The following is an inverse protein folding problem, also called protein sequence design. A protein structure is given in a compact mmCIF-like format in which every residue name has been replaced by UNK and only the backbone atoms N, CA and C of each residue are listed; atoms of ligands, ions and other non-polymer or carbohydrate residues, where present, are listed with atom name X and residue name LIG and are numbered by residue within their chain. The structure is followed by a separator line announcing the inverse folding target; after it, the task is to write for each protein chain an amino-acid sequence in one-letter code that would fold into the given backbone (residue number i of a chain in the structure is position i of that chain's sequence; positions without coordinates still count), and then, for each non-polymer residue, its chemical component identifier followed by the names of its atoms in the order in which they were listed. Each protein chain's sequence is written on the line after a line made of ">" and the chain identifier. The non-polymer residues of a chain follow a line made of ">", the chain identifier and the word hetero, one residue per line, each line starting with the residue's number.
data_IF_924975386704
#
_entry.id   IF_924975386704
#
_cell.length_a   1.000
_cell.length_b   1.000
_cell.length_c   1.000
_cell.angle_alpha   90.00
_cell.angle_beta   90.00
_cell.angle_gamma   90.00
#
_symmetry.space_group_name_H-M   'P 1'
#
loop_
_entity.id
_entity.type
_entity.pdbx_description
1 polymer ?
#
# COMPACT_ATOMS: atom_id res chain seq x y z
N UNK A 1 2.89 -20.99 -6.57
CA UNK A 1 2.32 -19.34 -6.70
C UNK A 1 2.54 -19.36 -5.17
N UNK A 2 3.44 -18.48 -4.73
CA UNK A 2 3.39 -17.55 -3.46
C UNK A 2 2.76 -16.50 -3.50
N UNK A 3 1.22 -16.62 -2.93
CA UNK A 3 0.43 -15.68 -2.80
C UNK A 3 1.21 -14.93 -1.72
N UNK A 4 1.31 -13.69 -1.70
CA UNK A 4 1.71 -12.52 -0.46
C UNK A 4 0.68 -12.37 0.59
N UNK A 5 1.03 -12.27 1.65
CA UNK A 5 -0.02 -12.10 2.69
C UNK A 5 -0.75 -11.24 3.15
N UNK A 6 -2.19 -10.57 2.62
CA UNK A 6 -2.49 -9.36 3.09
C UNK A 6 -3.26 -9.82 4.54
N UNK A 7 -2.77 -8.64 5.65
CA UNK A 7 -3.37 -8.66 6.82
C UNK A 7 -3.95 -8.08 7.11
N UNK A 8 -5.26 -8.65 7.65
CA UNK A 8 -6.57 -7.47 8.23
C UNK A 8 -6.80 -7.38 9.28
N UNK A 9 -6.92 -6.06 9.58
CA UNK A 9 -7.10 -5.86 11.08
C UNK A 9 -8.49 -5.61 10.82
N UNK A 10 -8.70 -4.93 12.13
CA UNK A 10 -10.67 -4.39 12.77
C UNK A 10 -10.78 -2.94 12.17
N UNK A 11 -9.48 -2.58 11.10
CA UNK A 11 -9.08 -0.70 10.86
C UNK A 11 -10.40 -0.35 9.85
N UNK A 12 -10.35 0.77 9.88
CA UNK A 12 -11.47 1.14 8.82
C UNK A 12 -9.98 1.48 7.42
N UNK A 13 -10.26 0.79 6.45
CA UNK A 13 -9.59 1.23 5.12
C UNK A 13 -9.76 2.63 4.54
N UNK A 14 -9.14 3.20 3.99
CA UNK A 14 -9.19 4.06 2.99
C UNK A 14 -9.96 3.41 1.39
N UNK A 15 -11.48 4.17 1.03
CA UNK A 15 -12.09 3.33 0.03
C UNK A 15 -11.45 3.31 -1.14
N UNK A 16 -11.34 2.30 -1.67
CA UNK A 16 -10.03 1.35 -2.95
C UNK A 16 -9.19 1.02 -2.53
N UNK A 17 -8.40 1.21 -1.23
CA UNK A 17 -7.29 0.56 -1.14
C UNK A 17 -6.78 -0.87 -0.90
N UNK A 18 -8.13 -1.41 -0.33
CA UNK A 18 -8.26 -3.01 -0.14
C UNK A 18 -8.19 -3.32 -1.77
N UNK A 19 -8.30 -2.77 -2.87
CA UNK A 19 -8.71 -3.59 -4.08
C UNK A 19 -7.19 -3.61 -4.67
N UNK A 20 -6.49 -2.47 -4.56
CA UNK A 20 -4.80 -2.29 -4.44
C UNK A 20 -4.13 -3.08 -3.98
N UNK A 21 -4.48 -3.25 -2.68
CA UNK A 21 -3.45 -4.35 -2.15
C UNK A 21 -3.32 -5.90 -2.30
N UNK A 22 -4.95 -6.13 -2.63
CA UNK A 22 -5.32 -7.68 -3.05
C UNK A 22 -4.51 -7.85 -4.79
N UNK A 23 -4.52 -6.80 -5.20
CA UNK A 23 -3.63 -6.91 -6.86
C UNK A 23 -1.87 -7.12 -6.52
N UNK A 24 -1.69 -6.32 -4.99
CA UNK A 24 -0.52 -5.90 -4.73
C UNK A 24 0.13 -7.43 -4.25
N UNK A 25 0.19 -8.07 -3.24
CA UNK A 25 -0.30 -9.69 -2.85
C UNK A 25 0.41 -10.39 -4.07
N UNK A 26 -0.63 -10.11 -5.10
CA UNK A 26 -0.14 -10.88 -6.26
C UNK A 26 1.26 -11.00 -7.18
N UNK A 27 2.11 -9.94 -6.97
CA UNK A 27 3.15 -9.63 -7.11
C UNK A 27 4.21 -10.38 -6.66
N UNK A 28 5.14 -10.88 -7.26
CA UNK A 28 6.49 -11.88 -7.18
C UNK A 28 7.53 -10.78 -6.30
N UNK A 29 8.22 -11.64 -5.01
CA UNK A 29 8.59 -10.72 -4.21
C UNK A 29 8.07 -10.10 -3.00
N UNK A 30 6.87 -10.11 -2.73
CA UNK A 30 5.95 -9.30 -2.49
C UNK A 30 5.81 -10.57 -1.13
N UNK A 31 5.77 -10.55 0.36
CA UNK A 31 5.39 -11.07 1.01
C UNK A 31 4.24 -10.72 2.43
N UNK A 32 4.62 -9.44 2.61
CA UNK A 32 3.27 -9.41 3.21
C UNK A 32 3.23 -7.95 3.27
N UNK A 33 1.36 -7.17 3.31
CA UNK A 33 0.91 -6.17 3.41
C UNK A 33 0.22 -6.25 4.25
N UNK A 34 0.24 -4.82 5.25
CA UNK A 34 -0.64 -4.84 6.46
C UNK A 34 -1.16 -3.16 6.08
N UNK A 35 -2.58 -3.05 6.55
CA UNK A 35 -2.70 -1.67 6.39
C UNK A 35 -2.61 -1.37 7.52
N UNK A 36 -1.88 0.00 8.14
CA UNK A 36 -1.72 0.68 9.48
C UNK A 36 -2.97 1.08 9.45
N UNK A 37 -1.91 2.52 10.49
CA UNK A 37 -2.82 3.40 10.89
C UNK A 37 -3.87 4.62 9.82
N UNK A 38 -4.85 4.97 9.90
CA UNK A 38 -5.87 5.86 9.63
C UNK A 38 -6.10 7.22 10.26
N UNK A 39 -5.39 8.06 9.53
CA UNK A 39 -5.15 9.72 9.89
C UNK A 39 -5.90 10.48 8.91
N UNK A 40 -6.04 11.65 9.06
CA UNK A 40 -7.02 13.42 7.93
C UNK A 40 -5.44 13.77 7.77
N UNK A 41 -5.59 14.24 6.11
CA UNK A 41 -4.47 15.17 6.07
C UNK A 41 -5.33 16.48 6.16
N UNK A 42 -3.91 18.02 5.75
CA UNK A 42 -4.78 18.97 5.41
C UNK A 42 -5.38 19.36 3.86
N UNK A 43 -4.69 19.00 3.13
CA UNK A 43 -5.24 18.84 1.39
C UNK A 43 -5.96 17.60 1.23
N UNK A 44 -6.74 17.99 0.10
CA UNK A 44 -7.56 17.02 -0.52
C UNK A 44 -6.78 16.60 -1.57
N UNK A 45 -6.75 14.97 -1.86
CA UNK A 45 -6.36 14.16 -2.80
C UNK A 45 -7.57 13.46 -3.34
N UNK A 46 -7.91 14.07 -5.17
CA UNK A 46 -9.54 13.64 -5.42
C UNK A 46 -8.93 12.37 -5.95
N UNK A 47 -7.86 11.97 -6.35
CA UNK A 47 -7.46 10.01 -6.32
C UNK A 47 -7.01 9.21 -5.35
N UNK A 48 -7.39 7.71 -5.28
CA UNK A 48 -6.31 7.59 -4.43
C UNK A 48 -5.23 7.38 -5.28
N UNK A 49 -3.63 7.88 -4.40
CA UNK A 49 -2.63 8.04 -4.14
C UNK A 49 -2.02 6.74 -3.19
N UNK A 50 -1.12 5.69 -3.83
CA UNK A 50 0.10 5.00 -2.97
C UNK A 50 1.20 5.54 -3.55
N UNK A 51 2.09 6.09 -2.13
CA UNK A 51 3.83 6.15 -2.07
C UNK A 51 4.30 5.64 -0.94
N UNK A 52 5.88 5.21 -1.85
CA UNK A 52 7.10 4.73 -0.48
C UNK A 52 7.12 6.16 -0.05
N UNK A 53 7.34 5.94 1.66
CA UNK A 53 7.45 7.04 2.28
C UNK A 53 8.42 6.34 2.75
N UNK A 54 9.19 5.56 3.95
CA UNK A 54 10.82 5.19 4.12
C UNK A 54 10.46 3.57 4.04
N UNK A 55 12.07 3.53 3.97
CA UNK A 55 12.44 2.41 3.58
C UNK A 55 12.08 1.74 5.45
N UNK A 56 11.61 0.08 5.97
CA UNK A 56 12.05 -0.11 6.97
C UNK A 56 12.44 -1.48 6.40
N UNK A 57 12.72 -2.52 8.34
CA UNK A 57 13.39 -3.50 7.93
C UNK A 57 12.63 -4.78 7.08
N UNK A 58 13.09 -4.98 5.95
CA UNK A 58 12.74 -6.32 4.98
C UNK A 58 11.75 -5.48 4.10
N UNK A 59 11.17 -3.80 3.51
CA UNK A 59 10.82 -3.67 3.32
C UNK A 59 10.49 -2.30 3.28
N UNK A 60 9.21 -1.76 3.07
CA UNK A 60 8.86 -0.17 2.78
C UNK A 60 7.52 -0.09 3.86
N UNK A 61 7.74 1.62 4.25
CA UNK A 61 6.03 1.62 4.55
C UNK A 61 5.71 2.49 3.40
N UNK A 62 4.60 2.56 2.94
CA UNK A 62 4.21 3.42 2.44
C UNK A 62 2.79 4.04 2.74
N UNK A 63 2.37 5.05 2.09
CA UNK A 63 1.27 5.86 2.40
C UNK A 63 -0.01 6.08 1.21
N UNK A 64 -0.79 5.92 1.96
CA UNK A 64 -2.28 6.01 1.08
C UNK A 64 -2.98 6.91 1.39
N UNK A 65 -3.73 7.35 0.46
CA UNK A 65 -4.28 9.14 0.29
C UNK A 65 -5.32 8.90 -0.61
N UNK A 66 -6.86 9.47 -0.05
CA UNK A 66 -7.67 9.93 -0.80
C UNK A 66 -8.45 10.52 -0.21
N UNK A 67 -9.20 11.68 -0.90
CA UNK A 67 -9.87 12.26 -0.12
C UNK A 67 -8.94 13.37 1.01
N UNK A 68 -9.46 13.75 1.89
CA UNK A 68 -8.81 13.82 3.29
C UNK A 68 -8.25 13.33 4.03
N UNK A 69 -8.07 11.60 3.62
CA UNK A 69 -7.31 10.58 4.58
C UNK A 69 -6.22 9.96 4.21
N UNK A 70 -5.43 9.54 4.89
CA UNK A 70 -4.20 9.49 4.74
C UNK A 70 -3.70 7.96 5.43
N UNK A 71 -3.59 6.64 4.99
CA UNK A 71 -3.40 5.50 5.74
C UNK A 71 -2.27 4.75 5.38
N UNK A 72 -1.54 4.36 6.62
CA UNK A 72 -0.12 3.97 6.37
C UNK A 72 -0.42 2.36 5.69
N UNK A 73 0.57 1.90 5.04
CA UNK A 73 0.60 0.55 4.47
C UNK A 73 2.40 0.31 4.53
N UNK A 74 2.19 -1.14 5.32
CA UNK A 74 3.88 -1.88 5.16
C UNK A 74 4.12 -2.62 4.45
N UNK A 75 4.76 -3.02 4.04
CA UNK A 75 5.11 -3.93 2.57
C UNK A 75 6.29 -4.61 3.21
N UNK A 76 6.43 -5.80 3.26
CA UNK A 76 7.80 -6.94 3.55
C UNK A 76 8.02 -7.30 2.72
N UNK A 77 9.28 -7.06 1.25
CA UNK A 77 9.37 -7.24 0.02
C UNK A 77 10.68 -7.48 -0.76
N UNK A 78 11.29 -8.44 -1.20
CA UNK A 78 12.58 -8.34 -1.66
C UNK A 78 13.00 -7.60 -3.06
N UNK A 79 11.80 -6.79 -3.44
CA UNK A 79 11.75 -5.47 -4.79
C UNK A 79 12.60 -4.53 -3.78
N UNK A 80 13.68 -3.75 -4.73
CA UNK A 80 14.03 -2.81 -4.98
C UNK A 80 12.99 -1.70 -4.64
N UNK A 81 13.59 -0.31 -4.38
CA UNK A 81 11.88 0.95 -4.50
C UNK A 81 11.65 1.05 -5.43
N UNK A 82 12.08 1.01 -6.95
CA UNK A 82 12.33 1.37 -7.91
C UNK A 82 10.81 0.26 -9.09
N UNK A 83 10.92 -0.94 -7.79
CA UNK A 83 10.48 -2.51 -8.50
C UNK A 83 9.21 -2.02 -7.93
N UNK A 84 9.25 -1.84 -6.28
CA UNK A 84 7.91 -1.68 -5.65
C UNK A 84 6.55 -0.23 -6.43
N UNK A 85 7.54 0.64 -6.51
CA UNK A 85 6.95 1.86 -7.36
C UNK A 85 6.27 1.41 -8.57
N UNK A 86 6.88 0.64 -9.38
CA UNK A 86 5.70 0.05 -10.48
C UNK A 86 5.47 -1.09 -10.45
N UNK A 87 4.99 -1.61 -9.06
CA UNK A 87 4.00 -2.73 -9.24
C UNK A 87 3.15 -1.53 -8.29
N UNK A 88 3.29 -1.00 -7.43
CA UNK A 88 2.22 0.35 -6.77
C UNK A 88 1.55 0.66 -8.28
N UNK A 89 2.60 1.49 -9.53
CA UNK A 89 2.21 2.00 -10.56
C UNK A 89 0.96 1.19 -11.15
N UNK A 90 1.30 0.04 -11.52
CA UNK A 90 0.15 -1.17 -12.18
C UNK A 90 -0.82 -1.54 -11.52
N UNK A 91 -0.84 -1.82 -10.07
CA UNK A 91 -2.03 -1.87 -8.94
C UNK A 91 -3.18 -0.96 -9.15
N UNK A 92 -2.45 0.55 -9.28
CA UNK A 92 -3.66 1.72 -9.35
C UNK A 92 -4.24 1.36 -10.64
N UNK A 93 -5.86 1.90 -10.32
CA UNK A 93 -6.62 2.18 -11.40
C UNK A 93 -6.52 3.64 -12.28
N UNK A 94 -6.34 3.53 -13.18
CA UNK A 94 -6.69 4.84 -14.48
C UNK A 94 -7.36 5.54 -13.92
#
# INVERSE_FOLDING_TARGET
>A
MNNGRLVWNHSTHIPGLIAVLEKLITYQGITTVTPGVLSRSKGHCPRLQLRISVPIRGGFKLIARTGKSVQEVFVITDLNQEDLEMAIQACLGK
#
